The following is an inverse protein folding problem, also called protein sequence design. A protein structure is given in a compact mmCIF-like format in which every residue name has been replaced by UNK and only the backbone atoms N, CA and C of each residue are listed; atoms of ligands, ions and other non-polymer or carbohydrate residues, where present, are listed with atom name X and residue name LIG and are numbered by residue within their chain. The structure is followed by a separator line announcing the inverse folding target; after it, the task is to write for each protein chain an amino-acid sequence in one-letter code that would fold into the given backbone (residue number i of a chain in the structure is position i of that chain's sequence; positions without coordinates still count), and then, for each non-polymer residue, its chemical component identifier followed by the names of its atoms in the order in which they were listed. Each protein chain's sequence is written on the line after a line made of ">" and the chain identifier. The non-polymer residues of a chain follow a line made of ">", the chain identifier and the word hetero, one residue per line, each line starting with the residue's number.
data_IF_740715888136
#
_entry.id   IF_740715888136
#
_cell.length_a   1.000
_cell.length_b   1.000
_cell.length_c   1.000
_cell.angle_alpha   90.00
_cell.angle_beta   90.00
_cell.angle_gamma   90.00
#
_symmetry.space_group_name_H-M   'P 1'
#
loop_
_entity.id
_entity.type
_entity.pdbx_description
1 polymer ?
#
# COMPACT_ATOMS: atom_id res chain seq x y z
N UNK A 1 8.16 22.77 -0.33
CA UNK A 1 8.23 21.62 -0.95
C UNK A 1 6.85 21.03 -0.03
N UNK A 2 6.10 20.64 -0.92
CA UNK A 2 4.76 19.47 0.20
C UNK A 2 5.63 18.93 1.29
N UNK A 3 4.85 18.68 2.12
CA UNK A 3 5.45 18.25 3.10
C UNK A 3 5.42 16.48 2.94
N UNK A 4 4.42 16.19 2.94
CA UNK A 4 3.71 15.17 2.07
C UNK A 4 4.41 14.12 1.10
N UNK A 5 5.11 15.13 0.34
CA UNK A 5 6.59 14.91 -1.19
C UNK A 5 7.35 14.79 -0.48
N UNK A 6 7.96 15.77 0.35
CA UNK A 6 8.89 15.95 1.14
C UNK A 6 9.54 14.91 2.15
N UNK A 7 11.24 14.82 2.25
CA UNK A 7 11.89 13.57 2.41
C UNK A 7 12.32 13.89 4.06
N UNK A 8 12.35 15.32 4.39
CA UNK A 8 13.03 15.69 5.63
C UNK A 8 11.26 16.05 6.47
N UNK A 9 10.12 15.40 6.19
CA UNK A 9 9.17 15.17 6.96
C UNK A 9 8.69 13.49 7.48
N UNK A 10 8.34 13.13 8.29
CA UNK A 10 7.88 11.57 8.32
C UNK A 10 6.28 12.38 8.50
N UNK A 11 5.98 11.20 7.88
CA UNK A 11 4.36 10.99 7.87
C UNK A 11 3.72 10.00 8.89
N UNK A 12 2.98 10.75 10.00
CA UNK A 12 2.91 9.63 11.00
C UNK A 12 1.24 9.71 11.22
N UNK A 13 1.14 8.46 10.99
CA UNK A 13 -0.48 7.92 11.42
C UNK A 13 -0.90 8.26 12.59
N UNK A 14 -1.96 9.43 12.67
CA UNK A 14 -2.42 9.10 14.05
C UNK A 14 -4.23 9.26 14.31
N UNK A 15 -4.60 9.55 15.19
CA UNK A 15 -5.86 9.06 15.25
C UNK A 15 -6.94 10.91 15.75
N UNK A 16 -7.68 10.88 15.12
CA UNK A 16 -8.69 12.38 14.68
C UNK A 16 -8.55 13.14 16.23
N UNK A 17 -8.69 12.19 17.15
CA UNK A 17 -9.29 12.65 18.81
C UNK A 17 -8.21 13.01 19.33
N UNK A 18 -6.90 12.93 19.03
CA UNK A 18 -5.51 13.14 19.24
C UNK A 18 -5.18 14.91 19.14
N UNK A 19 -5.66 14.98 17.69
CA UNK A 19 -5.05 15.94 17.41
C UNK A 19 -5.52 17.45 17.76
N UNK A 20 -4.49 18.36 18.26
CA UNK A 20 -4.78 19.33 18.89
C UNK A 20 -5.39 20.72 18.10
N UNK A 21 -5.93 21.73 18.06
CA UNK A 21 -6.94 23.01 17.04
C UNK A 21 -5.23 23.50 16.90
N UNK A 22 -3.87 23.03 17.39
CA UNK A 22 -2.87 24.38 17.08
C UNK A 22 -2.05 23.24 16.02
N UNK A 23 -2.04 22.14 15.45
CA UNK A 23 -1.50 21.09 14.40
C UNK A 23 -1.89 21.57 13.13
N UNK A 24 -2.52 22.50 12.71
CA UNK A 24 -3.93 22.21 11.25
C UNK A 24 -2.62 22.14 10.11
N UNK A 25 -1.18 23.30 10.64
CA UNK A 25 -0.85 23.33 9.32
C UNK A 25 0.45 21.77 9.08
N UNK A 26 0.39 21.19 9.79
CA UNK A 26 1.11 19.73 9.94
C UNK A 26 0.05 18.69 9.89
N UNK A 27 -1.12 18.35 9.25
CA UNK A 27 -2.06 17.87 9.12
C UNK A 27 -2.63 17.35 7.62
N UNK A 28 -2.51 15.99 7.60
CA UNK A 28 -3.49 15.95 6.15
C UNK A 28 -4.28 14.76 6.55
N UNK A 29 -5.87 15.29 6.57
CA UNK A 29 -7.20 14.44 6.91
C UNK A 29 -7.02 13.37 6.08
N UNK A 30 -6.87 11.49 6.44
CA UNK A 30 -6.95 10.45 5.54
C UNK A 30 -8.18 10.06 5.57
N UNK A 31 -9.35 9.95 6.67
CA UNK A 31 -10.16 9.59 6.79
C UNK A 31 -10.73 10.18 8.04
N UNK A 32 -12.18 9.38 8.60
CA UNK A 32 -12.95 9.74 9.77
C UNK A 32 -12.38 9.51 10.73
N UNK A 33 -10.88 8.65 11.02
CA UNK A 33 -10.50 8.13 12.29
C UNK A 33 -9.47 8.70 12.26
N UNK A 34 -8.55 8.68 11.33
CA UNK A 34 -7.25 8.55 10.98
C UNK A 34 -6.68 9.94 10.05
N UNK A 35 -5.53 11.01 10.56
CA UNK A 35 -4.76 12.08 9.92
C UNK A 35 -3.55 11.48 9.66
N UNK A 36 -2.51 12.09 8.94
CA UNK A 36 -1.23 11.97 8.68
C UNK A 36 -0.62 13.70 9.31
N UNK A 37 -0.13 13.12 10.38
CA UNK A 37 0.67 14.50 10.73
C UNK A 37 1.92 14.37 10.62
N UNK A 38 2.71 15.56 10.11
CA UNK A 38 4.13 15.69 9.06
C UNK A 38 4.98 16.32 10.43
N UNK A 39 6.14 15.17 10.70
CA UNK A 39 6.94 15.65 11.41
C UNK A 39 8.18 16.09 11.02
N UNK A 40 9.06 17.29 11.29
CA UNK A 40 10.18 17.11 10.34
C UNK A 40 11.08 16.50 11.45
N UNK A 41 11.97 15.95 10.47
CA UNK A 41 13.34 14.74 10.48
C UNK A 41 14.34 15.71 11.41
N UNK A 42 14.42 15.12 12.61
CA UNK A 42 16.21 15.94 13.46
C UNK A 42 17.13 15.41 13.71
N UNK A 43 16.92 13.64 13.37
CA UNK A 43 17.66 12.95 13.41
C UNK A 43 17.99 11.86 12.36
N UNK A 44 18.93 10.89 11.65
CA UNK A 44 18.77 9.90 10.55
C UNK A 44 19.13 8.40 11.16
N UNK A 45 18.58 8.12 12.10
CA UNK A 45 18.64 6.90 13.37
C UNK A 45 17.68 5.73 13.07
N UNK A 46 17.94 4.44 13.39
CA UNK A 46 16.58 3.57 13.15
C UNK A 46 16.44 3.51 14.64
N UNK A 47 16.79 3.82 16.00
CA UNK A 47 16.77 4.05 16.87
C UNK A 47 15.61 5.79 17.09
N UNK A 48 15.55 6.80 16.35
CA UNK A 48 14.68 7.46 15.97
C UNK A 48 13.31 7.09 16.61
N UNK A 49 12.81 5.95 16.39
CA UNK A 49 11.83 5.38 16.99
C UNK A 49 11.40 5.74 18.23
N UNK A 50 12.40 6.37 19.15
CA UNK A 50 12.22 7.00 20.33
C UNK A 50 11.46 8.06 20.57
N UNK A 51 11.15 8.89 19.45
CA UNK A 51 10.45 9.53 19.32
C UNK A 51 8.81 9.63 18.70
N UNK A 52 9.00 8.92 18.34
CA UNK A 52 7.32 8.54 17.44
C UNK A 52 7.16 7.15 17.55
N UNK A 53 6.19 6.97 18.31
CA UNK A 53 5.99 5.55 18.07
C UNK A 53 5.76 4.44 17.15
N UNK A 54 6.05 3.09 16.68
CA UNK A 54 6.37 2.44 15.63
C UNK A 54 4.71 2.34 15.29
N UNK A 55 3.71 2.46 16.22
CA UNK A 55 2.33 1.99 15.86
C UNK A 55 1.75 3.45 14.56
N UNK A 56 2.29 4.70 14.95
CA UNK A 56 1.68 5.73 13.98
C UNK A 56 2.49 5.67 12.57
N UNK A 57 3.78 4.80 12.37
CA UNK A 57 4.48 4.85 11.05
C UNK A 57 3.41 3.94 10.10
N UNK A 58 3.17 4.50 8.89
CA UNK A 58 2.95 3.65 7.75
C UNK A 58 3.29 2.29 7.59
N UNK A 59 2.72 1.45 7.33
CA UNK A 59 3.21 0.18 6.72
C UNK A 59 3.95 0.74 5.37
N UNK A 60 4.85 -0.11 4.62
CA UNK A 60 5.09 -0.37 3.04
C UNK A 60 4.16 -1.89 2.52
N UNK A 61 3.67 -0.97 1.27
CA UNK A 61 3.54 -2.15 0.63
C UNK A 61 4.00 -2.58 -1.07
N UNK A 62 3.60 -3.56 -1.33
CA UNK A 62 4.10 -3.93 -2.37
C UNK A 62 3.48 -4.55 -3.81
N UNK A 63 3.56 -4.66 -4.40
CA UNK A 63 2.54 -5.51 -5.58
C UNK A 63 2.27 -6.70 -5.12
N UNK A 64 1.34 -7.39 -5.40
CA UNK A 64 0.71 -8.96 -5.42
C UNK A 64 0.51 -9.31 -6.67
N UNK A 65 1.23 -10.32 -7.30
CA UNK A 65 1.18 -11.39 -8.15
C UNK A 65 1.75 -9.99 -9.47
N UNK A 66 3.08 -9.43 -9.12
CA UNK A 66 3.89 -9.02 -10.39
C UNK A 66 4.08 -9.53 -11.98
N UNK A 67 4.02 -9.03 -12.83
CA UNK A 67 3.09 -9.63 -14.09
C UNK A 67 5.11 -10.67 -14.49
N UNK A 68 4.31 -11.60 -14.43
CA UNK A 68 5.26 -12.79 -14.98
C UNK A 68 4.94 -12.98 -16.57
N UNK A 69 5.51 -13.18 -17.25
CA UNK A 69 5.84 -13.61 -18.67
C UNK A 69 5.42 -14.79 -19.11
N UNK A 70 5.01 -16.16 -17.65
CA UNK A 70 4.23 -17.61 -18.14
C UNK A 70 2.37 -17.15 -18.23
N UNK A 71 2.11 -17.98 -19.18
CA UNK A 71 0.98 -17.79 -19.42
C UNK A 71 -0.30 -18.34 -18.49
N UNK A 72 -0.96 -18.04 -17.92
CA UNK A 72 -1.70 -18.67 -17.15
C UNK A 72 -2.44 -19.64 -17.84
N UNK A 73 -3.04 -20.58 -17.54
CA UNK A 73 -3.95 -21.66 -18.02
C UNK A 73 -5.04 -21.38 -17.53
N UNK A 74 -5.97 -20.09 -18.51
CA UNK A 74 -7.02 -19.20 -18.17
C UNK A 74 -8.12 -20.49 -19.29
N UNK A 75 -8.34 -21.01 -18.29
CA UNK A 75 -10.13 -21.45 -18.90
C UNK A 75 -10.93 -20.10 -18.67
N UNK A 76 -11.48 -19.51 -19.87
CA UNK A 76 -12.00 -18.18 -19.84
C UNK A 76 -13.23 -19.01 -18.57
N UNK A 77 -13.13 -17.71 -17.63
CA UNK A 77 -14.21 -17.48 -16.29
C UNK A 77 -15.67 -17.39 -17.55
N UNK A 78 -16.52 -18.84 -17.48
CA UNK A 78 -17.56 -17.98 -17.89
C UNK A 78 -18.53 -17.58 -18.00
N UNK A 79 -18.60 -16.40 -18.70
CA UNK A 79 -19.39 -15.20 -18.52
C UNK A 79 -20.81 -16.00 -18.40
N UNK A 80 -21.41 -15.63 -17.27
CA UNK A 80 -22.66 -15.85 -17.32
C UNK A 80 -23.73 -15.30 -18.09
N UNK A 81 -23.86 -16.10 -19.50
CA UNK A 81 -24.45 -15.07 -20.47
C UNK A 81 -26.30 -15.05 -19.58
N UNK A 82 -26.27 -16.40 -18.61
CA UNK A 82 -27.96 -16.23 -18.17
C UNK A 82 -28.38 -15.04 -17.96
N UNK A 83 -27.30 -14.51 -17.33
CA UNK A 83 -28.16 -13.15 -16.57
C UNK A 83 -27.71 -11.43 -16.64
N UNK A 84 -26.87 -11.37 -17.96
CA UNK A 84 -26.18 -10.49 -18.72
C UNK A 84 -25.72 -8.84 -17.71
N UNK A 85 -25.25 -9.94 -16.73
CA UNK A 85 -24.50 -9.11 -15.94
C UNK A 85 -23.24 -8.69 -16.02
N UNK A 86 -22.80 -7.35 -17.00
CA UNK A 86 -21.83 -6.81 -16.79
C UNK A 86 -20.94 -5.44 -16.54
N UNK A 87 -21.52 -5.30 -15.29
CA UNK A 87 -21.40 -4.23 -14.07
C UNK A 87 -21.73 -2.96 -14.97
N UNK A 88 -22.32 -2.57 -15.86
CA UNK A 88 -22.67 -1.40 -15.94
C UNK A 88 -23.46 -1.19 -14.85
N UNK A 89 -22.46 0.49 -15.24
CA UNK A 89 -23.50 1.62 -13.71
C UNK A 89 -22.50 1.61 -12.44
N UNK A 90 -21.63 0.06 -12.41
CA UNK A 90 -20.71 -0.07 -11.23
C UNK A 90 -19.73 0.93 -11.43
N UNK A 91 -18.86 1.46 -10.76
CA UNK A 91 -17.70 1.39 -10.66
C UNK A 91 -16.69 0.95 -9.93
N UNK A 92 -15.65 0.53 -10.78
CA UNK A 92 -14.44 -0.19 -9.92
C UNK A 92 -13.08 0.47 -10.01
N UNK A 93 -12.66 0.95 -8.24
CA UNK A 93 -11.27 1.31 -8.44
C UNK A 93 -10.65 0.60 -8.08
N UNK A 94 -9.57 1.45 -8.82
CA UNK A 94 -7.97 0.83 -8.57
C UNK A 94 -6.97 1.21 -8.08
N UNK A 95 -6.14 1.19 -7.42
CA UNK A 95 -5.59 1.63 -6.35
C UNK A 95 -4.02 0.97 -6.48
N UNK A 96 -2.97 1.77 -7.49
CA UNK A 96 -1.77 0.13 -7.87
C UNK A 96 -0.78 1.58 -8.55
N UNK A 97 -0.40 1.33 -9.88
CA UNK A 97 1.14 1.27 -10.20
C UNK A 97 0.69 3.06 -11.38
N UNK A 98 -1.01 2.65 -11.65
CA UNK A 98 -1.68 3.41 -12.76
C UNK A 98 -2.68 2.74 -14.04
N UNK A 99 -2.76 3.40 -14.95
CA UNK A 99 -3.38 2.94 -15.79
C UNK A 99 -3.04 3.00 -17.62
N UNK A 100 -2.88 2.05 -18.72
CA UNK A 100 -2.32 2.63 -19.78
C UNK A 100 -3.77 2.60 -20.38
N UNK A 101 -3.98 4.37 -20.13
CA UNK A 101 -5.61 4.35 -20.63
C UNK A 101 -5.86 4.73 -22.15
N UNK A 102 -5.09 5.16 -22.55
CA UNK A 102 -5.10 4.55 -24.34
C UNK A 102 -5.22 3.16 -24.50
N UNK A 103 -5.17 2.67 -23.71
CA UNK A 103 -5.41 0.88 -24.20
C UNK A 103 -6.96 0.54 -24.77
N UNK A 104 -7.25 0.24 -25.53
CA UNK A 104 -8.43 -0.49 -26.21
C UNK A 104 -9.82 -1.57 -25.50
N UNK A 105 -8.51 -2.28 -24.45
CA UNK A 105 -9.32 -2.59 -23.62
C UNK A 105 -9.76 -1.87 -22.57
N UNK A 106 -10.26 -0.67 -22.64
CA UNK A 106 -10.91 0.98 -21.62
C UNK A 106 -11.33 1.37 -22.44
N UNK A 107 -11.76 1.39 -23.97
CA UNK A 107 -12.37 2.09 -24.68
C UNK A 107 -14.00 1.74 -24.96
N UNK A 108 -14.99 2.85 -25.04
CA UNK A 108 -15.93 2.19 -25.68
C UNK A 108 -16.05 2.34 -27.29
N UNK A 109 -16.96 1.63 -27.66
CA UNK A 109 -16.76 1.59 -28.98
C UNK A 109 -16.74 2.75 -30.15
N UNK A 110 -17.76 3.87 -29.29
CA UNK A 110 -16.98 5.45 -30.01
C UNK A 110 -15.52 5.49 -29.82
N UNK A 111 -15.08 4.85 -29.20
CA UNK A 111 -13.76 4.95 -28.88
C UNK A 111 -13.23 6.24 -27.96
N UNK A 112 -14.26 6.52 -27.25
CA UNK A 112 -14.20 7.30 -25.57
C UNK A 112 -13.71 6.96 -24.61
N UNK A 113 -13.37 6.88 -23.38
CA UNK A 113 -12.82 6.04 -22.47
C UNK A 113 -13.95 5.74 -21.49
N UNK A 114 -13.78 4.63 -20.97
CA UNK A 114 -14.46 4.20 -19.67
C UNK A 114 -13.99 4.97 -18.15
N UNK A 115 -12.88 5.09 -18.22
CA UNK A 115 -12.37 5.94 -17.23
C UNK A 115 -12.75 7.45 -16.64
N UNK A 116 -13.04 7.32 -15.99
CA UNK A 116 -13.92 8.44 -14.93
C UNK A 116 -13.03 9.84 -14.56
N UNK A 117 -11.99 9.00 -14.15
CA UNK A 117 -11.17 10.27 -13.83
C UNK A 117 -9.85 8.91 -13.24
N UNK A 118 -8.06 9.53 -13.02
CA UNK A 118 -7.32 9.40 -12.71
C UNK A 118 -6.42 10.25 -12.16
N UNK A 119 -6.19 9.84 -10.89
CA UNK A 119 -5.94 10.63 -9.89
C UNK A 119 -4.33 10.28 -9.88
N UNK A 120 -3.40 10.96 -10.93
CA UNK A 120 -1.87 10.51 -10.39
C UNK A 120 -1.12 11.51 -9.35
N UNK A 121 -0.59 10.21 -8.46
CA UNK A 121 -0.06 11.16 -7.07
C UNK A 121 1.32 11.20 -7.04
N UNK A 122 1.78 10.81 -8.56
CA UNK A 122 3.06 11.26 -8.83
C UNK A 122 4.02 12.96 -10.04
N UNK A 123 2.65 12.90 -10.29
CA UNK A 123 2.75 14.19 -11.32
C UNK A 123 2.09 15.99 -9.82
N UNK A 124 2.32 16.19 -10.17
CA UNK A 124 2.26 17.80 -9.15
C UNK A 124 2.27 19.16 -9.94
N UNK A 125 2.89 18.88 -11.38
CA UNK A 125 2.41 20.41 -12.16
C UNK A 125 1.34 20.92 -12.45
N UNK A 126 -0.29 19.79 -12.12
CA UNK A 126 -1.42 19.67 -12.36
C UNK A 126 -2.23 20.77 -11.50
N UNK A 127 -3.05 20.14 -11.25
CA UNK A 127 -4.21 20.24 -10.09
C UNK A 127 -4.56 18.83 -9.13
N UNK A 128 -4.18 19.16 -8.00
CA UNK A 128 -5.11 18.45 -7.31
C UNK A 128 -6.55 17.88 -7.34
N UNK A 129 -7.35 16.70 -6.67
CA UNK A 129 -8.21 16.35 -6.67
C UNK A 129 -8.94 17.66 -5.27
N UNK A 130 -10.32 17.98 -5.51
CA UNK A 130 -10.89 18.54 -4.63
C UNK A 130 -10.34 17.77 -3.22
N UNK A 131 -10.59 19.04 -2.38
CA UNK A 131 -9.90 18.61 -0.65
C UNK A 131 -8.59 17.93 -0.49
N UNK A 132 -7.78 17.50 -1.92
CA UNK A 132 -6.51 16.95 -1.58
C UNK A 132 -5.79 17.91 -2.42
N UNK A 133 -4.17 17.89 -1.34
CA UNK A 133 -3.17 18.69 -1.05
C UNK A 133 -2.16 18.70 -2.40
N UNK A 134 -2.09 17.55 -3.27
CA UNK A 134 -0.65 16.83 -4.04
C UNK A 134 -1.45 15.89 -5.30
N UNK A 135 -0.58 15.71 -5.85
CA UNK A 135 -1.10 15.16 -7.48
C UNK A 135 -2.05 15.79 -8.17
N UNK A 136 -2.01 14.83 -9.47
CA UNK A 136 -2.89 15.44 -10.24
C UNK A 136 -4.13 14.90 -10.68
N UNK A 137 -5.45 15.42 -10.84
CA UNK A 137 -6.96 14.46 -11.17
C UNK A 137 -6.81 15.43 -12.36
N UNK A 138 -7.43 13.87 -13.58
CA UNK A 138 -7.63 13.92 -14.83
C UNK A 138 -8.64 13.51 -15.03
N UNK A 139 -9.46 14.23 -15.29
CA UNK A 139 -10.99 13.99 -15.91
C UNK A 139 -10.98 13.29 -16.94
N UNK A 140 -12.54 12.70 -16.92
CA UNK A 140 -13.29 11.67 -18.76
C UNK A 140 -13.22 12.56 -19.65
N UNK A 141 -13.51 13.68 -19.47
CA UNK A 141 -13.56 14.96 -20.47
C UNK A 141 -11.80 15.42 -21.15
N UNK A 142 -10.74 15.44 -19.89
CA UNK A 142 -9.25 15.30 -20.69
C UNK A 142 -8.69 14.00 -21.25
N UNK A 143 -9.13 12.95 -20.25
CA UNK A 143 -9.09 11.69 -20.82
C UNK A 143 -9.18 11.84 -22.49
N UNK A 144 -10.54 11.84 -22.65
CA UNK A 144 -10.70 11.68 -24.06
C UNK A 144 -10.48 12.47 -25.05
N UNK A 145 -9.85 14.17 -24.81
CA UNK A 145 -9.22 14.84 -25.35
C UNK A 145 -7.97 14.82 -25.93
N UNK A 146 -7.30 13.51 -24.60
CA UNK A 146 -6.03 12.98 -24.55
C UNK A 146 -5.79 12.20 -26.08
N UNK A 147 -6.80 11.46 -25.95
CA UNK A 147 -7.11 9.98 -26.86
C UNK A 147 -7.04 10.60 -28.12
N UNK A 148 -8.12 11.28 -28.35
CA UNK A 148 -8.12 12.28 -29.85
C UNK A 148 -6.88 13.16 -30.12
N UNK A 149 -5.70 13.67 -29.23
CA UNK A 149 -4.89 14.37 -29.28
C UNK A 149 -3.78 13.58 -30.52
N UNK A 150 -2.24 14.03 -31.45
CA UNK A 150 -2.10 13.88 -32.04
C UNK A 150 -0.60 13.27 -30.86
N UNK A 151 -0.80 13.92 -29.48
CA UNK A 151 -0.08 13.88 -28.70
C UNK A 151 -0.46 13.76 -27.23
N UNK A 152 -1.05 12.31 -27.11
CA UNK A 152 -1.75 12.05 -26.16
C UNK A 152 -1.25 12.87 -24.31
N UNK A 153 0.36 12.25 -24.40
CA UNK A 153 0.85 12.84 -23.08
C UNK A 153 1.28 13.69 -22.88
N UNK A 154 0.67 15.07 -23.76
CA UNK A 154 0.58 16.70 -23.91
C UNK A 154 -0.38 16.65 -22.99
N UNK A 155 -1.43 16.21 -23.02
CA UNK A 155 -2.67 16.61 -22.23
C UNK A 155 -2.92 15.73 -21.06
N UNK A 156 -2.47 14.21 -21.50
CA UNK A 156 -2.53 13.69 -19.91
C UNK A 156 -1.24 12.77 -19.80
N UNK A 157 -0.29 13.53 -18.93
CA UNK A 157 1.02 12.62 -19.12
C UNK A 157 1.61 11.43 -18.24
N UNK A 158 -0.16 11.21 -17.44
CA UNK A 158 -0.18 9.42 -16.62
C UNK A 158 0.34 8.46 -17.64
N UNK A 159 0.99 7.79 -17.27
CA UNK A 159 1.71 6.27 -18.02
C UNK A 159 1.71 5.33 -16.64
N UNK A 160 1.59 3.96 -16.90
CA UNK A 160 1.66 2.62 -16.51
C UNK A 160 2.84 2.19 -16.57
N UNK A 161 4.00 2.55 -16.18
CA UNK A 161 5.22 1.82 -16.39
C UNK A 161 5.51 0.37 -16.29
N UNK A 162 5.25 0.21 -15.09
CA UNK A 162 5.37 -1.02 -14.39
C UNK A 162 4.52 -1.88 -14.98
N UNK A 163 2.82 -1.66 -15.55
CA UNK A 163 2.07 -2.53 -16.15
C UNK A 163 1.08 -3.00 -15.02
N UNK A 164 0.83 -3.33 -13.94
CA UNK A 164 0.53 -3.67 -12.89
C UNK A 164 -0.79 -3.50 -12.88
N UNK A 165 -0.87 -2.30 -12.69
CA UNK A 165 -2.56 -1.82 -12.23
C UNK A 165 -3.51 -1.27 -13.74
N UNK A 166 -2.61 -1.66 -15.26
CA UNK A 166 -3.11 -2.06 -16.23
C UNK A 166 -3.46 -3.19 -16.35
N UNK A 167 -3.33 -4.64 -16.11
CA UNK A 167 -3.53 -5.78 -16.12
C UNK A 167 -4.54 -5.99 -15.11
N UNK A 168 -4.35 -5.85 -13.79
CA UNK A 168 -5.68 -5.82 -12.83
C UNK A 168 -6.34 -4.96 -13.39
N UNK A 169 -6.45 -3.85 -14.08
CA UNK A 169 -7.99 -3.35 -14.15
C UNK A 169 -8.40 -3.94 -15.75
N UNK A 170 -7.24 -4.44 -16.71
CA UNK A 170 -7.66 -5.32 -17.44
C UNK A 170 -8.52 -6.71 -17.37
N UNK A 171 -8.10 -7.24 -16.24
CA UNK A 171 -8.21 -8.50 -15.29
C UNK A 171 -10.49 -8.23 -15.07
N UNK A 172 -10.11 -7.32 -14.00
CA UNK A 172 -11.51 -6.58 -13.80
C UNK A 172 -12.85 -6.08 -15.05
N UNK A 173 -12.26 -5.41 -15.77
CA UNK A 173 -13.20 -4.34 -16.24
C UNK A 173 -12.70 -4.35 -17.96
N UNK A 174 -11.73 -5.35 -17.99
CA UNK A 174 -11.39 -5.09 -19.85
C UNK A 174 -12.15 -5.44 -21.17
N UNK A 175 -12.03 -4.56 -22.05
CA UNK A 175 -13.24 -5.31 -23.22
C UNK A 175 -12.98 -6.40 -23.74
N UNK A 176 -14.07 -7.29 -24.40
CA UNK A 176 -13.67 -8.60 -24.99
C UNK A 176 -12.96 -8.65 -25.70
N UNK A 177 -12.11 -9.18 -26.21
CA UNK A 177 -10.71 -9.59 -27.19
C UNK A 177 -10.93 -10.78 -28.04
N UNK A 178 -11.67 -11.07 -28.74
CA UNK A 178 -11.97 -12.53 -29.54
C UNK A 178 -10.73 -13.08 -30.52
N UNK A 179 -10.22 -11.94 -30.64
CA UNK A 179 -8.53 -12.29 -31.29
C UNK A 179 -7.50 -13.21 -30.31
N UNK A 180 -7.59 -12.24 -28.80
CA UNK A 180 -6.53 -12.57 -27.92
C UNK A 180 -7.57 -14.20 -26.63
N UNK A 181 -9.09 -14.05 -26.86
CA UNK A 181 -9.49 -15.02 -25.96
C UNK A 181 -9.77 -14.59 -24.64
N UNK A 182 -9.90 -13.10 -24.66
CA UNK A 182 -9.96 -12.68 -23.66
C UNK A 182 -11.20 -11.81 -23.33
N UNK A 183 -11.56 -11.47 -22.25
CA UNK A 183 -12.63 -10.38 -21.30
C UNK A 183 -12.15 -10.25 -19.97
N UNK A 184 -12.34 -9.11 -19.43
CA UNK A 184 -12.82 -8.84 -17.96
C UNK A 184 -14.09 -9.49 -17.59
N UNK A 185 -13.93 -9.63 -16.30
CA UNK A 185 -15.57 -9.99 -15.79
C UNK A 185 -16.48 -9.33 -15.95
N UNK A 186 -16.39 -7.78 -15.83
CA UNK A 186 -17.22 -6.71 -15.50
C UNK A 186 -16.63 -5.43 -16.98
N UNK A 187 -16.86 -5.95 -18.34
CA UNK A 187 -16.09 -5.15 -19.45
C UNK A 187 -17.56 -3.84 -19.47
N UNK A 188 -18.19 -3.63 -18.87
CA UNK A 188 -19.29 -2.63 -18.96
C UNK A 188 -18.86 -1.77 -17.67
N UNK A 189 -18.19 -1.69 -17.08
CA UNK A 189 -17.85 -0.86 -15.94
C UNK A 189 -17.19 0.09 -16.29
N UNK A 190 -17.32 1.55 -15.26
CA UNK A 190 -16.61 2.54 -14.99
C UNK A 190 -15.43 2.09 -14.25
N UNK A 191 -13.98 2.79 -15.14
CA UNK A 191 -13.28 3.05 -14.39
C UNK A 191 -12.81 4.12 -13.34
N UNK A 192 -12.06 4.38 -11.76
CA UNK A 192 -11.49 5.32 -11.06
C UNK A 192 -10.32 5.11 -10.82
N UNK A 193 -9.15 5.20 -11.37
CA UNK A 193 -8.00 4.47 -11.47
C UNK A 193 -6.91 5.95 -10.28
N UNK A 194 -6.48 5.09 -9.35
CA UNK A 194 -5.29 5.88 -8.12
C UNK A 194 -3.85 5.43 -8.79
N UNK A 195 -3.18 6.49 -9.35
CA UNK A 195 -1.81 5.81 -9.68
C UNK A 195 -1.02 6.23 -8.22
N UNK A 196 -0.70 5.49 -7.59
CA UNK A 196 0.37 5.90 -6.30
C UNK A 196 1.52 6.39 -6.50
N UNK A 197 2.18 7.09 -5.72
CA UNK A 197 3.44 7.04 -5.54
C UNK A 197 4.12 6.57 -5.00
N UNK A 198 5.48 6.42 -5.13
CA UNK A 198 6.22 5.58 -4.35
C UNK A 198 6.62 5.97 -2.92
N UNK A 199 6.21 5.55 -1.82
CA UNK A 199 7.05 5.06 -0.54
C UNK A 199 8.22 6.53 -0.17
N UNK A 200 7.98 7.90 0.27
CA UNK A 200 9.73 8.93 1.06
C UNK A 200 10.41 7.54 1.62
N UNK A 201 11.36 8.07 0.73
CA UNK A 201 12.89 7.36 0.80
C UNK A 201 13.18 7.01 2.62
N UNK A 202 12.93 8.66 3.41
CA UNK A 202 12.87 8.55 4.86
C UNK A 202 12.00 7.73 5.47
N UNK A 203 10.69 6.40 4.89
CA UNK A 203 9.76 5.58 6.14
C UNK A 203 10.72 4.14 4.94
N UNK A 204 11.37 3.90 3.81
CA UNK A 204 12.01 3.03 3.05
C UNK A 204 13.11 2.92 4.27
N UNK A 205 14.31 3.76 4.53
CA UNK A 205 14.93 3.66 5.35
C UNK A 205 15.22 3.29 6.85
N UNK A 206 13.66 3.75 7.62
CA UNK A 206 13.23 2.79 8.68
C UNK A 206 13.44 1.77 8.33
N UNK A 207 12.64 1.02 7.86
CA UNK A 207 12.38 0.07 7.18
C UNK A 207 13.71 -0.93 6.73
N UNK A 208 14.43 -0.58 6.55
CA UNK A 208 15.67 -1.08 5.70
C UNK A 208 15.46 -1.52 4.21
N UNK A 209 14.08 -0.81 3.79
CA UNK A 209 13.88 -1.54 2.40
C UNK A 209 14.67 -0.66 1.38
N UNK A 210 15.34 -1.28 0.30
CA UNK A 210 16.29 -0.53 -0.52
C UNK A 210 15.77 0.04 -0.80
N UNK A 211 16.38 1.58 -1.39
CA UNK A 211 15.97 2.53 -2.04
C UNK A 211 15.36 2.42 -3.06
N UNK A 212 16.03 1.95 -4.41
CA UNK A 212 15.06 1.47 -5.42
C UNK A 212 13.91 0.50 -5.61
N UNK A 213 13.84 -0.17 -4.91
CA UNK A 213 12.29 -1.02 -4.76
C UNK A 213 10.83 -0.52 -4.54
N UNK A 214 10.18 -0.99 -5.55
CA UNK A 214 9.37 -0.35 -5.87
C UNK A 214 8.26 -0.46 -4.88
N UNK A 215 7.96 0.32 -3.66
CA UNK A 215 6.94 -0.08 -2.49
C UNK A 215 6.01 1.27 -2.48
N UNK A 216 4.55 1.04 -1.97
CA UNK A 216 3.99 2.48 -1.67
C UNK A 216 3.61 2.62 -0.06
N UNK A 217 3.33 4.11 0.63
CA UNK A 217 2.94 3.97 1.52
C UNK A 217 1.62 4.01 2.25
N UNK A 218 1.29 3.16 2.83
CA UNK A 218 0.02 2.97 3.70
C UNK A 218 -1.14 4.38 3.59
N UNK A 219 -0.35 5.36 4.39
CA UNK A 219 -1.20 6.50 4.07
C UNK A 219 -1.47 6.59 2.50
N UNK A 220 -0.62 6.99 1.57
CA UNK A 220 -1.27 6.87 0.35
C UNK A 220 -2.21 6.08 -0.61
N UNK A 221 -1.94 4.85 -0.20
CA UNK A 221 -3.55 3.89 -0.35
C UNK A 221 -4.91 4.49 0.28
N UNK A 222 -4.39 4.67 1.79
CA UNK A 222 -5.86 5.37 2.29
C UNK A 222 -6.43 6.60 1.57
N UNK A 223 -5.29 7.27 1.29
CA UNK A 223 -5.94 8.75 0.81
C UNK A 223 -7.00 8.27 -0.51
N UNK A 224 -5.76 7.13 -1.40
CA UNK A 224 -6.46 6.74 -2.54
C UNK A 224 -7.80 6.23 -2.60
N UNK A 225 -8.37 5.13 -1.26
CA UNK A 225 -9.35 4.74 -1.16
C UNK A 225 -10.28 5.91 -1.01
N UNK A 226 -9.84 6.91 0.09
CA UNK A 226 -10.80 8.65 0.16
C UNK A 226 -11.44 8.84 -1.46
N UNK A 227 -10.26 9.50 -2.11
CA UNK A 227 -10.36 9.58 -3.59
C UNK A 227 -11.60 8.73 -4.52
N UNK A 228 -11.66 7.66 -4.40
CA UNK A 228 -12.47 6.54 -4.40
C UNK A 228 -13.92 7.08 -4.27
N UNK A 229 -13.53 6.65 -3.08
CA UNK A 229 -15.40 7.25 -2.24
C UNK A 229 -15.78 8.32 -2.80
N UNK A 230 -15.27 9.54 -2.72
CA UNK A 230 -15.68 10.70 -3.28
C UNK A 230 -15.93 10.98 -4.37
N UNK A 231 -15.42 10.45 -4.98
CA UNK A 231 -15.81 10.17 -6.78
C UNK A 231 -16.99 9.22 -6.68
N UNK A 232 -17.48 8.25 -6.32
CA UNK A 232 -18.78 7.42 -5.99
C UNK A 232 -19.83 8.13 -5.49
N UNK A 233 -19.55 8.87 -4.43
CA UNK A 233 -20.29 10.01 -3.25
C UNK A 233 -21.22 11.02 -4.68
N UNK A 234 -19.84 11.85 -5.16
CA UNK A 234 -20.26 12.77 -6.50
C UNK A 234 -21.42 12.46 -7.11
N UNK A 235 -21.25 10.83 -8.05
CA UNK A 235 -21.69 10.11 -9.04
C UNK A 235 -23.01 9.74 -8.52
N UNK A 236 -23.08 9.35 -7.42
CA UNK A 236 -24.20 8.69 -6.17
C UNK A 236 -24.30 7.02 -6.81
N UNK A 237 -22.78 6.44 -7.38
CA UNK A 237 -22.99 5.31 -7.97
C UNK A 237 -21.84 4.02 -6.93
N UNK A 238 -22.59 2.78 -7.07
CA UNK A 238 -22.01 1.91 -6.23
C UNK A 238 -20.20 1.91 -7.06
N UNK A 239 -19.82 1.34 -5.36
CA UNK A 239 -18.32 1.49 -5.85
C UNK A 239 -17.78 -0.02 -4.99
N UNK A 240 -16.91 -0.77 -6.26
CA UNK A 240 -16.24 -1.46 -5.68
C UNK A 240 -14.60 -1.48 -5.92
N UNK A 241 -14.11 -1.62 -4.63
CA UNK A 241 -12.42 -1.59 -4.69
C UNK A 241 -11.70 -2.50 -4.55
N UNK A 242 -10.78 -2.75 -5.66
CA UNK A 242 -9.72 -3.89 -5.75
C UNK A 242 -8.04 -3.01 -5.45
N UNK A 243 -7.53 -3.82 -4.15
CA UNK A 243 -6.30 -3.62 -4.01
C UNK A 243 -5.66 -4.78 -3.86
N UNK A 244 -4.66 -4.87 -4.84
CA UNK A 244 -4.07 -5.75 -5.71
C UNK A 244 -2.24 -5.62 -5.02
N UNK A 245 -2.51 -5.04 -4.09
CA UNK A 245 -1.65 -4.56 -2.89
C UNK A 245 -0.76 -5.29 -1.76
N UNK A 246 -0.14 -5.79 -1.01
CA UNK A 246 0.32 -6.17 -0.15
C UNK A 246 1.43 -6.03 0.99
N UNK A 247 1.34 -5.87 2.63
CA UNK A 247 2.61 -5.57 3.04
C UNK A 247 2.50 -6.92 4.16
N UNK A 248 3.61 -7.19 4.87
CA UNK A 248 3.87 -8.21 5.82
C UNK A 248 4.01 -7.13 7.25
N UNK A 249 4.67 -5.96 6.93
CA UNK A 249 4.60 -4.92 8.16
C UNK A 249 3.39 -5.22 9.33
N UNK A 250 3.16 -5.07 10.43
CA UNK A 250 2.16 -4.99 11.65
C UNK A 250 2.13 -6.72 12.60
N UNK A 251 0.97 -6.73 12.84
CA UNK A 251 0.34 -7.77 14.45
C UNK A 251 -0.69 -8.81 13.46
N UNK A 252 -0.93 -8.37 12.00
CA UNK A 252 -2.27 -9.14 11.33
C UNK A 252 -3.33 -9.31 12.26
N UNK A 253 -3.79 -8.35 12.95
CA UNK A 253 -4.95 -8.68 13.94
C UNK A 253 -5.88 -7.51 13.46
N UNK A 254 -6.11 -7.04 12.33
CA UNK A 254 -7.10 -6.37 12.29
C UNK A 254 -7.46 -5.07 12.77
N UNK A 255 -5.95 -4.60 13.60
CA UNK A 255 -6.23 -3.11 14.25
C UNK A 255 -5.36 -2.50 13.51
N UNK A 256 -4.52 -2.07 12.43
CA UNK A 256 -4.12 -1.42 11.94
C UNK A 256 -4.88 -0.28 11.20
N UNK A 257 -4.26 1.01 10.71
CA UNK A 257 -4.96 2.21 9.89
C UNK A 257 -6.15 2.19 8.83
N UNK A 258 -4.95 1.13 8.18
CA UNK A 258 -5.84 0.69 6.96
C UNK A 258 -6.96 -0.17 6.90
N UNK A 259 -6.45 -1.34 7.86
CA UNK A 259 -7.43 -2.56 8.10
C UNK A 259 -8.95 -1.87 8.82
N UNK A 260 -8.61 -1.16 10.11
CA UNK A 260 -9.50 -0.18 10.57
C UNK A 260 -10.27 0.72 9.08
N UNK A 261 -9.88 1.31 8.62
CA UNK A 261 -10.68 2.03 7.97
C UNK A 261 -11.36 0.97 6.71
N UNK A 262 -10.62 0.54 6.20
CA UNK A 262 -11.50 -1.24 5.44
C UNK A 262 -12.59 -1.50 5.82
N UNK A 263 -12.98 -1.74 7.26
CA UNK A 263 -13.67 -2.55 8.09
C UNK A 263 -15.27 -1.62 8.51
N UNK A 264 -14.34 -0.31 8.09
CA UNK A 264 -15.35 0.95 8.71
C UNK A 264 -16.24 0.56 7.08
N UNK A 265 -15.41 1.04 6.29
CA UNK A 265 -16.19 1.47 4.87
C UNK A 265 -17.00 0.48 4.07
N UNK A 266 -16.29 -0.86 4.18
CA UNK A 266 -17.07 -2.12 3.95
C UNK A 266 -18.45 -2.19 4.30
N UNK A 267 -18.63 -1.59 5.66
CA UNK A 267 -20.61 -1.37 6.10
C UNK A 267 -21.54 -0.65 5.29
N UNK A 268 -20.70 0.16 4.37
CA UNK A 268 -21.65 1.55 3.85
C UNK A 268 -22.59 0.82 2.57
N UNK A 269 -23.76 0.94 2.15
CA UNK A 269 -24.45 0.28 1.65
C UNK A 269 -23.85 0.79 0.16
N UNK A 270 -23.50 -0.27 -1.03
CA UNK A 270 -22.96 0.03 -2.21
C UNK A 270 -21.72 0.37 -2.20
N UNK A 271 -20.53 -0.22 -1.23
CA UNK A 271 -19.15 -0.18 -1.09
C UNK A 271 -19.10 -1.53 -1.36
N UNK A 272 -18.39 -2.47 -2.02
CA UNK A 272 -17.58 -3.85 -2.26
C UNK A 272 -16.35 -3.41 -2.28
N UNK A 273 -15.06 -4.69 -1.36
CA UNK A 273 -14.08 -4.48 -1.12
C UNK A 273 -13.48 -5.68 -1.62
N UNK A 274 -12.18 -5.60 -2.80
CA UNK A 274 -11.48 -7.01 -2.71
C UNK A 274 -10.47 -6.72 -2.53
N UNK A 275 -9.38 -7.39 -1.58
CA UNK A 275 -7.80 -7.81 -1.13
C UNK A 275 -7.73 -8.86 -1.82
N UNK A 276 -5.74 -8.64 -2.74
CA UNK A 276 -5.13 -9.81 -2.29
C UNK A 276 -4.72 -10.50 -1.27
N UNK A 277 -4.69 -11.99 -1.45
CA UNK A 277 -4.29 -12.05 0.15
C UNK A 277 -2.62 -12.22 0.32
N UNK A 278 -1.69 -11.87 -0.72
CA UNK A 278 -0.33 -11.59 -1.05
C UNK A 278 0.56 -12.90 -1.39
N UNK A 279 1.74 -12.75 -2.09
CA UNK A 279 2.30 -13.68 -3.01
C UNK A 279 3.52 -14.57 -1.39
N UNK A 280 3.25 -14.47 -0.10
CA UNK A 280 4.74 -14.78 1.02
C UNK A 280 4.03 -16.28 1.27
N UNK A 281 3.11 -16.99 1.02
CA UNK A 281 2.75 -17.98 1.67
C UNK A 281 4.14 -19.05 0.95
N UNK A 282 4.96 -19.21 0.33
CA UNK A 282 5.82 -19.71 -0.56
C UNK A 282 7.03 -19.07 0.19
N UNK A 283 7.29 -17.91 0.39
CA UNK A 283 8.96 -17.35 0.65
C UNK A 283 9.47 -17.17 1.91
N UNK A 284 8.85 -18.06 3.06
CA UNK A 284 9.41 -18.48 4.25
C UNK A 284 9.94 -17.51 5.16
N UNK A 285 9.27 -16.05 5.49
CA UNK A 285 9.11 -14.70 5.69
C UNK A 285 8.14 -14.67 7.21
N UNK A 286 7.60 -15.99 7.36
CA UNK A 286 6.88 -15.85 8.76
C UNK A 286 7.08 -17.44 9.72
N UNK A 287 7.77 -16.88 10.76
CA UNK A 287 8.03 -18.13 11.65
C UNK A 287 6.56 -17.83 12.62
N UNK A 288 5.93 -19.06 13.30
CA UNK A 288 5.14 -18.87 14.42
C UNK A 288 5.46 -20.01 15.08
N UNK A 289 5.56 -19.84 16.46
CA UNK A 289 5.23 -20.73 17.75
C UNK A 289 4.28 -20.41 18.48
N UNK A 290 3.88 -21.42 19.42
CA UNK A 290 3.22 -21.76 20.92
C UNK A 290 3.75 -22.23 22.02
N UNK A 291 4.53 -21.44 22.86
CA UNK A 291 4.93 -21.82 23.51
C UNK A 291 4.63 -22.18 24.87
N UNK A 292 4.00 -23.54 25.75
CA UNK A 292 3.08 -24.04 26.54
C UNK A 292 3.04 -24.45 28.26
N UNK A 293 4.74 -25.18 27.88
CA UNK A 293 5.38 -25.98 28.99
C UNK A 293 6.86 -25.08 29.08
N UNK A 294 7.28 -25.53 30.51
CA UNK A 294 8.74 -25.44 30.55
C UNK A 294 9.67 -25.83 29.84
N UNK A 295 10.92 -25.63 29.61
CA UNK A 295 11.31 -24.36 30.16
C UNK A 295 11.17 -23.28 29.46
N UNK A 296 9.52 -23.13 28.44
CA UNK A 296 9.38 -21.78 28.41
C UNK A 296 10.12 -20.87 26.97
N UNK A 297 11.05 -21.90 26.44
CA UNK A 297 12.25 -21.68 25.55
C UNK A 297 11.53 -21.53 24.15
N UNK A 298 12.12 -21.64 22.87
CA UNK A 298 12.25 -21.66 21.99
C UNK A 298 13.58 -21.07 21.27
N UNK A 299 13.88 -21.52 19.96
CA UNK A 299 14.81 -20.92 19.09
C UNK A 299 14.46 -20.79 17.66
N UNK A 300 14.85 -20.18 16.91
CA UNK A 300 14.25 -20.22 15.36
C UNK A 300 15.74 -19.55 14.39
N UNK A 301 16.11 -20.26 13.38
CA UNK A 301 16.97 -19.66 12.30
C UNK A 301 16.44 -18.96 11.74
N UNK A 302 17.07 -17.47 11.88
CA UNK A 302 16.79 -16.31 10.02
C UNK A 302 18.31 -16.53 9.47
N UNK A 303 17.91 -17.22 8.26
CA UNK A 303 19.43 -16.74 7.27
C UNK A 303 19.48 -16.04 6.46
N UNK A 304 20.10 -15.12 6.70
CA UNK A 304 20.57 -13.81 5.78
C UNK A 304 21.65 -14.04 4.52
N UNK A 305 20.41 -13.72 3.52
CA UNK A 305 21.53 -14.13 2.23
C UNK A 305 22.76 -12.55 2.26
N UNK A 306 23.79 -13.28 1.28
CA UNK A 306 25.07 -12.33 1.15
C UNK A 306 24.94 -10.90 0.19
N UNK A 307 23.25 -11.12 -0.28
CA UNK A 307 23.48 -9.58 -0.67
C UNK A 307 22.38 -8.87 0.08
N UNK A 308 21.99 -9.50 1.46
CA UNK A 308 20.90 -8.53 2.34
C UNK A 308 22.00 -8.16 3.24
N UNK A 309 21.87 -6.68 3.00
CA UNK A 309 22.78 -5.73 3.87
C UNK A 309 22.40 -5.03 5.10
N UNK A 310 20.94 -5.14 4.99
CA UNK A 310 20.13 -4.77 6.28
C UNK A 310 18.66 -5.47 5.74
N UNK A 311 18.05 -5.57 6.87
CA UNK A 311 16.41 -6.24 7.13
C UNK A 311 16.12 -5.58 8.15
N UNK A 312 14.74 -5.67 8.28
CA UNK A 312 14.03 -5.45 9.55
C UNK A 312 12.77 -6.81 10.08
N UNK A 313 12.54 -7.06 10.83
CA UNK A 313 11.87 -8.22 11.34
C UNK A 313 10.93 -7.30 12.53
N UNK A 314 9.87 -7.99 12.32
CA UNK A 314 8.96 -8.17 13.83
C UNK A 314 8.34 -9.07 14.66
N UNK A 315 8.65 -9.45 15.92
CA UNK A 315 7.91 -10.36 16.74
C UNK A 315 6.86 -9.78 17.67
N UNK A 316 5.68 -10.26 17.22
CA UNK A 316 4.55 -9.98 17.84
C UNK A 316 4.13 -11.21 19.00
N UNK A 317 3.33 -10.41 20.02
CA UNK A 317 3.45 -11.69 21.26
C UNK A 317 1.79 -11.43 21.39
N UNK A 318 1.30 -12.75 21.85
CA UNK A 318 -0.28 -12.81 22.16
C UNK A 318 0.03 -12.21 23.37
N UNK A 319 -0.97 -11.15 24.30
CA UNK A 319 -1.33 -10.04 25.38
C UNK A 319 -1.41 -11.44 26.04
N UNK A 320 -1.35 -11.23 27.56
CA UNK A 320 -0.70 -10.70 28.30
C UNK A 320 0.78 -11.14 28.31
N UNK A 321 1.58 -12.26 27.24
CA UNK A 321 2.66 -12.96 27.16
C UNK A 321 3.66 -11.61 27.14
N UNK A 322 4.84 -11.94 27.54
CA UNK A 322 6.14 -11.29 27.47
C UNK A 322 7.16 -12.61 27.33
N UNK A 323 8.01 -11.94 26.47
CA UNK A 323 9.37 -12.36 26.41
C UNK A 323 10.71 -11.72 26.02
N UNK A 324 11.71 -12.59 26.30
CA UNK A 324 13.07 -11.90 26.69
C UNK A 324 13.52 -12.68 25.06
N UNK A 325 14.49 -12.00 24.24
CA UNK A 325 15.33 -12.39 22.96
C UNK A 325 16.57 -12.32 23.31
N UNK A 326 17.70 -13.44 22.83
CA UNK A 326 18.63 -13.47 22.55
C UNK A 326 19.27 -14.29 21.74
N UNK A 327 20.60 -13.35 20.48
CA UNK A 327 20.54 -13.28 19.79
C UNK A 327 22.30 -14.35 19.68
N UNK A 328 21.81 -14.67 18.76
CA UNK A 328 23.40 -15.42 18.30
C UNK A 328 23.45 -15.50 17.15
N UNK A 329 24.85 -14.62 16.79
CA UNK A 329 25.27 -14.53 15.29
C UNK A 329 26.36 -15.93 14.50
N UNK A 330 26.21 -15.91 13.59
CA UNK A 330 27.35 -17.25 13.05
C UNK A 330 28.50 -17.10 13.44
N UNK A 331 29.24 -16.76 14.26
CA UNK A 331 30.57 -16.94 15.19
C UNK A 331 30.27 -17.11 16.57
N UNK A 332 29.21 -17.37 16.78
CA UNK A 332 28.53 -17.91 18.06
C UNK A 332 28.90 -17.31 19.29
N UNK A 333 29.03 -15.71 19.11
CA UNK A 333 29.18 -14.98 20.59
C UNK A 333 28.07 -14.48 20.46
N UNK A 334 27.15 -14.85 21.69
CA UNK A 334 25.95 -14.87 21.94
C UNK A 334 25.65 -13.28 22.76
N UNK A 335 24.61 -12.27 22.25
CA UNK A 335 24.23 -11.25 23.24
C UNK A 335 23.68 -11.28 24.58
N UNK A 336 23.35 -10.28 25.68
CA UNK A 336 22.88 -10.26 26.78
C UNK A 336 21.37 -10.98 26.43
N UNK A 337 20.79 -11.58 27.55
CA UNK A 337 19.49 -11.10 26.93
C UNK A 337 18.68 -9.74 26.74
N UNK A 338 17.99 -9.73 26.18
CA UNK A 338 17.43 -8.47 26.08
C UNK A 338 15.54 -8.90 26.52
N UNK A 339 15.64 -7.81 27.54
CA UNK A 339 14.17 -7.62 27.92
C UNK A 339 13.94 -6.19 27.72
N UNK A 340 12.57 -6.53 26.53
CA UNK A 340 12.02 -5.57 25.42
C UNK A 340 11.28 -4.32 26.45
N UNK A 341 12.34 -3.08 26.68
CA UNK A 341 11.26 -2.16 27.42
C UNK A 341 10.94 -1.05 27.02
N UNK A 342 9.71 -0.48 26.98
CA UNK A 342 9.12 0.75 26.36
C UNK A 342 9.61 1.76 26.15
N UNK A 343 9.67 2.31 25.03
CA UNK A 343 10.39 3.66 24.50
C UNK A 343 11.90 2.96 24.69
N UNK A 344 12.28 1.89 24.34
CA UNK A 344 14.42 1.75 24.69
C UNK A 344 14.64 0.65 23.31
N UNK A 345 15.53 1.34 23.03
CA UNK A 345 16.31 0.88 21.46
C UNK A 345 17.33 0.76 21.78
N UNK A 346 18.38 -0.99 21.92
CA UNK A 346 19.37 -1.56 22.35
C UNK A 346 20.07 -1.83 21.20
N UNK A 347 21.42 -1.55 21.32
CA UNK A 347 22.42 -1.25 19.79
C UNK A 347 23.19 -2.18 20.29
N UNK A 348 23.63 -3.75 19.55
CA UNK A 348 24.36 -4.47 19.44
C UNK A 348 25.23 -4.65 18.83
N UNK A 349 26.41 -4.92 18.79
CA UNK A 349 27.91 -5.15 17.47
C UNK A 349 28.06 -6.81 17.73
N UNK A 350 27.89 -7.48 16.72
CA UNK A 350 27.79 -8.67 16.83
C UNK A 350 28.68 -9.91 16.34
N UNK A 351 29.39 -9.12 15.24
CA UNK A 351 31.10 -9.70 14.96
C UNK A 351 31.64 -8.82 14.32
N UNK A 352 32.90 -8.39 15.19
CA UNK A 352 34.19 -7.17 14.29
C UNK A 352 33.78 -6.20 14.20
N UNK A 353 32.28 -5.62 14.79
CA UNK A 353 32.39 -4.39 14.63
C UNK A 353 31.35 -4.46 12.30
N UNK A 354 31.41 -5.48 11.83
CA UNK A 354 30.78 -5.57 10.60
C UNK A 354 29.17 -5.81 10.95
N UNK A 355 28.48 -6.31 11.74
CA UNK A 355 26.81 -6.87 12.09
C UNK A 355 26.86 -5.86 13.37
N UNK A 356 25.62 -5.15 12.93
CA UNK A 356 24.92 -4.51 14.12
C UNK A 356 22.90 -4.37 14.23
N UNK A 357 22.60 -4.82 14.92
CA UNK A 357 21.54 -4.95 15.60
C UNK A 357 20.72 -3.88 16.06
N UNK A 358 19.94 -3.64 16.37
CA UNK A 358 19.23 -2.72 16.89
C UNK A 358 17.50 -3.63 17.14
N UNK A 359 17.58 -3.64 18.71
CA UNK A 359 15.83 -4.00 19.22
C UNK A 359 15.60 -3.21 19.94
N UNK A 360 13.95 -3.18 19.57
CA UNK A 360 13.56 -2.23 20.06
C UNK A 360 12.04 -2.55 20.42
N UNK A 361 11.60 -2.24 21.59
CA UNK A 361 9.96 -2.37 21.84
C UNK A 361 8.99 -1.75 21.90
N UNK A 362 7.72 -1.76 21.39
CA UNK A 362 7.21 -0.95 20.59
C UNK A 362 5.90 -1.29 21.65
N UNK A 363 4.99 -0.39 22.18
CA UNK A 363 3.51 -1.24 22.84
C UNK A 363 2.73 -1.27 21.85
N UNK A 364 1.69 -1.11 21.28
CA UNK A 364 0.70 -0.71 21.01
C UNK A 364 -0.17 -0.60 22.96
N UNK A 365 -0.73 0.89 22.58
CA UNK A 365 -1.56 1.30 23.67
C UNK A 365 -3.18 0.75 23.73
#
# INVERSE_FOLDING_TARGET
>A
MLKILDDDYYDLIVNNATISSYDRDDITLLNSLHSLRHVMKYEKRACSLEQNPYETLPALFTLISPLSMEKPDLHPALVYSDFNLTGRGIIVGIIDTGIDYQHPAFLNNDRTTRILSIWDQTIQEGLPPSDFTFGTEYSKSRINNAIMSRNPFEVVPSTDTNGHGTAIASIIAGNPNSYQSFSGIVPESDLVVVKLKEAKQNLKNIFFAPPDSLCFQESDIMLGIRYLITVSQNLNRPLVICIALGSSHGGHDGYDPLSTYLDIIARYPGIGISIAAGDEGGNNRHYFNNTVSEPYYNDFELNIGNSDRRFSMEIWPYAPQRFSIEITPPNLVTTQIVYPSLSDCQGFILDDNQSFIWVNNIAFE
#
